data_IF_352024915624
#
_entry.id   IF_352024915624
#
_cell.length_a   1.000
_cell.length_b   1.000
_cell.length_c   1.000
_cell.angle_alpha   90.00
_cell.angle_beta   90.00
_cell.angle_gamma   90.00
#
_symmetry.space_group_name_H-M   'P 1'
#
loop_
_entity.id
_entity.type
_entity.pdbx_description
1 polymer ?
#
# COMPACT_ATOMS: atom_id res chain seq x y z
N UNK A 1 5.46 -67.69 45.58
CA UNK A 1 5.28 -68.06 44.26
C UNK A 1 3.80 -67.29 43.76
N UNK A 2 3.73 -67.16 42.38
CA UNK A 2 3.29 -66.53 41.48
C UNK A 2 1.76 -67.33 41.62
N UNK A 3 0.23 -66.36 42.01
CA UNK A 3 -0.83 -67.59 42.03
C UNK A 3 -0.96 -67.72 40.27
N UNK A 4 -1.26 -69.14 40.10
CA UNK A 4 -1.78 -69.61 38.41
C UNK A 4 -2.83 -69.76 38.93
N UNK A 5 -4.32 -69.40 37.92
CA UNK A 5 -5.65 -69.29 38.08
C UNK A 5 -5.94 -70.37 36.95
N UNK A 6 -6.37 -71.79 36.73
CA UNK A 6 -6.84 -72.35 35.52
C UNK A 6 -8.29 -72.54 35.62
N UNK A 7 -8.17 -72.13 33.91
CA UNK A 7 -9.92 -72.24 33.67
C UNK A 7 -9.85 -73.63 32.31
N UNK A 8 -11.05 -74.13 32.33
CA UNK A 8 -11.61 -74.78 31.16
C UNK A 8 -13.05 -74.25 30.53
N UNK A 9 -13.01 -73.32 29.68
CA UNK A 9 -14.46 -73.22 29.35
C UNK A 9 -15.22 -74.63 28.78
N UNK A 10 -16.21 -74.12 29.23
CA UNK A 10 -17.41 -74.98 28.81
C UNK A 10 -17.78 -76.49 29.60
N UNK A 11 -16.96 -76.70 30.65
CA UNK A 11 -16.65 -77.41 31.68
C UNK A 11 -16.94 -76.92 33.24
N UNK A 12 -18.13 -76.47 32.96
CA UNK A 12 -18.79 -76.52 34.46
C UNK A 12 -20.44 -77.59 34.85
N UNK A 13 -19.93 -77.75 35.61
CA UNK A 13 -21.25 -78.73 36.08
C UNK A 13 -21.33 -78.67 37.38
N UNK A 14 -21.74 -77.14 38.11
CA UNK A 14 -22.27 -77.13 39.62
C UNK A 14 -23.36 -76.71 39.28
N UNK A 15 -24.04 -77.42 39.85
CA UNK A 15 -25.65 -77.53 40.59
C UNK A 15 -26.70 -76.17 40.67
N UNK A 16 -27.06 -75.75 39.77
CA UNK A 16 -27.84 -74.80 40.07
C UNK A 16 -28.21 -74.41 41.53
N UNK A 17 -28.21 -73.75 42.23
CA UNK A 17 -28.85 -73.21 43.45
C UNK A 17 -29.69 -72.34 43.14
N UNK A 18 -30.49 -72.59 42.46
CA UNK A 18 -31.62 -71.27 41.65
C UNK A 18 -32.48 -71.37 42.80
N UNK A 19 -32.78 -72.29 43.57
CA UNK A 19 -34.02 -72.16 44.39
C UNK A 19 -33.90 -70.96 45.88
N UNK A 20 -32.68 -69.88 45.90
CA UNK A 20 -32.12 -69.47 46.77
C UNK A 20 -32.18 -68.01 45.71
N UNK A 21 -32.14 -68.03 44.62
CA UNK A 21 -31.67 -66.75 44.15
C UNK A 21 -32.54 -65.61 43.71
N UNK A 22 -33.78 -65.83 45.02
CA UNK A 22 -34.45 -64.54 45.11
C UNK A 22 -35.01 -64.59 46.84
N UNK A 23 -34.46 -65.18 47.54
CA UNK A 23 -35.01 -65.03 49.35
C UNK A 23 -33.77 -65.60 49.84
N UNK A 24 -33.03 -64.46 49.69
CA UNK A 24 -31.76 -64.64 51.00
C UNK A 24 -30.69 -64.05 50.76
N UNK A 25 -29.71 -63.01 51.44
CA UNK A 25 -28.87 -62.65 51.16
C UNK A 25 -27.30 -63.32 51.48
N UNK A 26 -27.58 -65.11 51.03
CA UNK A 26 -26.03 -65.59 51.29
C UNK A 26 -25.87 -66.27 50.01
N UNK A 27 -25.48 -65.52 49.21
CA UNK A 27 -24.41 -66.24 47.74
C UNK A 27 -23.57 -66.63 48.98
N UNK A 28 -23.13 -68.03 48.83
CA UNK A 28 -21.47 -68.55 49.50
C UNK A 28 -21.60 -69.24 47.66
N UNK A 29 -20.15 -68.45 47.37
CA UNK A 29 -20.01 -69.69 46.03
C UNK A 29 -19.15 -70.65 46.40
N UNK A 30 -19.65 -71.83 45.69
CA UNK A 30 -18.29 -73.16 45.92
C UNK A 30 -17.59 -72.67 45.05
N UNK A 31 -16.31 -71.83 46.20
CA UNK A 31 -14.99 -71.91 45.22
C UNK A 31 -14.43 -73.34 44.56
N UNK A 32 -13.88 -73.36 43.44
CA UNK A 32 -13.15 -74.51 43.45
C UNK A 32 -11.60 -74.33 44.08
N UNK A 33 -11.84 -74.99 44.88
CA UNK A 33 -10.22 -74.99 45.48
C UNK A 33 -8.95 -74.73 44.96
N UNK A 34 -9.03 -74.97 44.22
CA UNK A 34 -7.59 -74.78 42.96
C UNK A 34 -7.23 -73.86 42.53
N UNK A 35 -8.33 -72.32 42.85
CA UNK A 35 -8.14 -71.08 42.60
C UNK A 35 -8.59 -70.67 43.17
N UNK A 36 -7.49 -69.55 43.82
CA UNK A 36 -7.50 -68.78 45.75
C UNK A 36 -6.91 -68.01 45.37
N UNK A 37 -6.61 -66.64 46.03
CA UNK A 37 -5.89 -65.27 45.70
C UNK A 37 -5.87 -64.81 47.32
N UNK A 38 -4.75 -64.52 47.59
CA UNK A 38 -4.95 -63.85 49.40
C UNK A 38 -3.98 -62.85 49.07
N UNK A 39 -4.29 -61.76 49.38
CA UNK A 39 -3.90 -60.34 49.47
C UNK A 39 -4.30 -59.70 50.93
N UNK A 40 -3.15 -58.34 51.54
CA UNK A 40 -3.37 -57.97 52.24
C UNK A 40 -4.39 -56.29 52.53
N UNK A 41 -5.29 -55.96 52.78
CA UNK A 41 -5.62 -54.66 52.79
C UNK A 41 -4.48 -53.66 52.07
N UNK A 42 -4.82 -52.70 51.77
CA UNK A 42 -4.44 -51.39 51.29
C UNK A 42 -2.83 -51.79 50.24
N UNK A 43 -2.63 -53.20 49.91
CA UNK A 43 -1.65 -53.16 49.17
C UNK A 43 -2.38 -52.84 47.61
N UNK A 44 -1.08 -52.58 46.91
CA UNK A 44 -1.24 -51.55 45.22
C UNK A 44 -0.19 -52.29 44.63
N UNK A 45 -0.69 -52.85 43.33
CA UNK A 45 -0.05 -53.25 42.13
C UNK A 45 1.16 -53.80 42.08
N UNK A 46 1.33 -54.50 42.96
CA UNK A 46 2.21 -55.64 43.27
C UNK A 46 1.80 -56.69 43.51
N UNK A 47 0.62 -57.03 43.83
CA UNK A 47 -0.64 -58.32 43.69
C UNK A 47 -0.79 -58.58 42.16
N UNK A 48 -0.30 -59.87 41.79
CA UNK A 48 -0.02 -60.24 40.05
C UNK A 48 -0.74 -61.32 40.54
N UNK A 49 -1.65 -61.91 39.50
CA UNK A 49 -2.52 -63.14 39.18
C UNK A 49 -2.42 -63.80 38.02
N UNK A 50 -1.52 -64.73 37.43
CA UNK A 50 -1.73 -65.35 36.46
C UNK A 50 -2.85 -66.03 36.34
N UNK A 51 -3.07 -65.82 34.95
CA UNK A 51 -4.50 -66.61 34.74
C UNK A 51 -4.29 -67.28 33.07
N UNK A 52 -4.64 -68.68 33.15
CA UNK A 52 -4.67 -69.77 31.99
C UNK A 52 -6.19 -70.34 31.44
N UNK A 53 -7.01 -70.23 30.29
CA UNK A 53 -7.48 -70.28 30.17
C UNK A 53 -7.86 -71.22 28.86
N UNK A 54 -8.31 -72.55 28.74
CA UNK A 54 -8.34 -73.27 27.90
C UNK A 54 -9.67 -74.27 27.60
N UNK A 55 -9.52 -74.72 26.34
CA UNK A 55 -10.78 -75.08 26.17
C UNK A 55 -10.83 -76.27 26.46
N UNK A 56 -12.42 -77.22 26.19
CA UNK A 56 -12.76 -78.54 26.77
C UNK A 56 -11.63 -79.74 26.21
N UNK A 57 -11.14 -79.59 25.02
CA UNK A 57 -10.33 -80.33 24.77
C UNK A 57 -8.64 -79.99 24.95
N UNK A 58 -8.65 -79.19 26.24
CA UNK A 58 -6.96 -78.96 26.52
C UNK A 58 -6.43 -77.96 25.39
N UNK A 59 -6.84 -77.52 24.65
CA UNK A 59 -6.24 -76.37 23.56
C UNK A 59 -6.14 -75.18 24.33
N UNK A 60 -5.45 -74.33 24.31
CA UNK A 60 -5.23 -72.91 24.73
C UNK A 60 -6.31 -72.33 23.79
N UNK A 61 -7.14 -71.53 25.06
CA UNK A 61 -8.08 -70.37 24.55
C UNK A 61 -7.63 -69.31 23.88
N UNK A 62 -8.24 -68.91 22.56
CA UNK A 62 -7.58 -67.95 21.84
C UNK A 62 -8.02 -66.52 21.86
N UNK A 63 -6.87 -65.48 22.57
CA UNK A 63 -7.33 -64.35 23.64
C UNK A 63 -7.15 -63.37 22.07
N UNK A 64 -6.19 -63.34 21.01
CA UNK A 64 -5.90 -62.03 20.47
C UNK A 64 -7.29 -61.65 20.18
N UNK A 65 -6.66 -59.91 20.06
CA UNK A 65 -8.02 -59.05 20.13
C UNK A 65 -9.58 -59.27 21.39
N UNK A 66 -9.02 -60.19 22.50
CA UNK A 66 -9.55 -59.76 23.60
C UNK A 66 -9.54 -58.73 24.52
N UNK A 67 -10.52 -58.17 24.98
CA UNK A 67 -10.32 -57.64 26.29
C UNK A 67 -10.53 -58.12 27.56
N UNK A 68 -10.03 -58.64 28.32
CA UNK A 68 -10.17 -58.80 29.64
C UNK A 68 -10.82 -57.99 31.03
N UNK A 69 -11.62 -58.62 31.53
CA UNK A 69 -12.42 -57.34 32.80
C UNK A 69 -12.36 -58.39 34.05
N UNK A 70 -11.52 -57.92 35.01
CA UNK A 70 -11.71 -58.62 36.64
C UNK A 70 -13.12 -57.74 37.14
N UNK A 71 -14.16 -58.69 37.20
CA UNK A 71 -15.22 -58.62 38.43
C UNK A 71 -15.50 -59.03 39.38
N UNK A 72 -15.76 -57.76 40.60
CA UNK A 72 -15.60 -58.03 41.76
C UNK A 72 -16.82 -57.25 42.50
N UNK A 73 -17.10 -58.12 43.43
CA UNK A 73 -17.79 -57.38 44.84
C UNK A 73 -17.06 -57.59 46.25
N UNK A 74 -16.55 -56.60 46.77
CA UNK A 74 -15.96 -56.75 47.79
C UNK A 74 -16.55 -56.88 48.67
N UNK A 75 -15.53 -57.38 49.99
CA UNK A 75 -16.40 -58.42 50.80
C UNK A 75 -17.43 -57.25 52.06
N UNK A 76 -17.70 -56.24 51.82
CA UNK A 76 -18.63 -55.31 52.20
C UNK A 76 -19.73 -55.54 51.92
N UNK A 77 -20.21 -56.18 50.33
CA UNK A 77 -21.67 -56.35 49.34
C UNK A 77 -21.88 -55.35 48.73
N UNK A 78 -21.14 -54.15 49.14
CA UNK A 78 -21.40 -52.89 48.54
C UNK A 78 -20.95 -52.37 47.14
N UNK A 79 -19.74 -52.23 47.18
CA UNK A 79 -18.72 -51.68 46.55
C UNK A 79 -18.19 -52.99 45.15
N UNK A 80 -17.96 -52.60 44.12
CA UNK A 80 -17.76 -53.55 43.06
C UNK A 80 -16.51 -53.11 42.13
N UNK A 81 -15.60 -53.73 41.50
CA UNK A 81 -14.35 -53.49 41.12
C UNK A 81 -14.68 -54.33 39.85
N UNK A 82 -14.46 -53.45 38.47
CA UNK A 82 -14.51 -53.65 36.87
C UNK A 82 -13.50 -53.03 36.58
N UNK A 83 -12.71 -53.84 36.29
CA UNK A 83 -11.14 -53.16 35.71
C UNK A 83 -11.00 -54.49 34.69
N UNK A 84 -10.31 -53.36 33.45
CA UNK A 84 -9.62 -53.72 32.08
C UNK A 84 -8.31 -53.04 32.18
N UNK A 85 -8.27 -52.43 32.58
CA UNK A 85 -6.90 -51.28 32.44
C UNK A 85 -5.73 -52.22 33.13
N UNK A 86 -5.60 -53.35 33.83
CA UNK A 86 -4.57 -53.90 34.67
C UNK A 86 -4.34 -55.72 34.14
N UNK A 87 -5.41 -56.03 32.88
CA UNK A 87 -4.84 -57.28 32.82
C UNK A 87 -3.94 -56.78 31.44
N UNK A 88 -2.40 -57.61 31.22
CA UNK A 88 -1.39 -57.77 30.81
C UNK A 88 -1.17 -59.50 29.99
N UNK A 89 -1.58 -59.36 28.83
CA UNK A 89 -0.60 -60.18 27.72
C UNK A 89 0.91 -60.49 27.64
N UNK A 90 1.46 -61.21 28.67
CA UNK A 90 2.72 -61.00 28.71
C UNK A 90 3.35 -62.02 27.45
N UNK A 91 2.50 -63.20 26.78
CA UNK A 91 2.62 -64.21 26.30
C UNK A 91 1.93 -63.67 24.86
N UNK A 92 2.35 -64.49 23.50
CA UNK A 92 1.20 -64.78 22.38
C UNK A 92 -0.38 -64.85 23.55
N UNK A 93 -1.27 -64.32 22.87
CA UNK A 93 -2.48 -64.36 23.10
C UNK A 93 -3.01 -65.44 22.94
N UNK A 94 -2.89 -65.95 21.44
CA UNK A 94 -3.12 -67.45 21.36
C UNK A 94 -3.04 -68.68 22.58
N UNK A 95 -1.98 -68.64 23.84
CA UNK A 95 -1.75 -69.64 24.22
C UNK A 95 -2.92 -69.14 25.61
N UNK A 96 -3.80 -68.38 25.78
CA UNK A 96 -4.75 -68.46 26.58
C UNK A 96 -4.23 -68.13 27.71
N UNK A 97 -3.02 -67.19 27.77
CA UNK A 97 -2.42 -66.99 28.96
C UNK A 97 -2.71 -65.16 29.65
N UNK A 98 -2.83 -64.48 30.49
CA UNK A 98 -2.67 -63.03 30.34
C UNK A 98 -2.13 -63.24 32.47
N UNK A 99 -1.67 -62.19 32.63
CA UNK A 99 -1.54 -61.88 34.02
C UNK A 99 -2.49 -60.55 34.00
N UNK A 100 -2.95 -60.41 35.44
CA UNK A 100 -3.93 -59.58 36.20
C UNK A 100 -3.20 -58.67 37.39
N UNK A 101 -2.92 -57.61 37.03
CA UNK A 101 -2.09 -56.64 37.88
C UNK A 101 -3.43 -55.75 39.10
N UNK A 102 -3.65 -56.60 40.12
CA UNK A 102 -4.76 -56.75 40.92
C UNK A 102 -4.46 -54.44 41.36
N UNK A 103 -5.81 -53.59 41.08
CA UNK A 103 -5.70 -52.53 41.15
C UNK A 103 -5.74 -52.43 42.85
N UNK A 104 -5.33 -51.43 43.73
CA UNK A 104 -5.55 -50.39 44.75
C UNK A 104 -6.89 -51.27 45.38
N UNK A 105 -7.98 -50.49 44.25
CA UNK A 105 -9.01 -50.36 45.32
C UNK A 105 -9.46 -52.52 45.33
N UNK A 106 -9.13 -53.43 44.85
CA UNK A 106 -9.49 -54.63 45.17
C UNK A 106 -9.12 -54.68 47.13
N UNK A 107 -7.91 -54.36 47.11
CA UNK A 107 -7.61 -54.16 48.74
C UNK A 107 -8.29 -53.38 49.33
N UNK A 108 -9.39 -52.24 49.29
CA UNK A 108 -9.90 -51.43 50.02
C UNK A 108 -10.59 -52.07 51.61
N UNK A 109 -11.04 -53.04 51.35
CA UNK A 109 -11.99 -53.95 52.62
C UNK A 109 -11.47 -54.91 52.73
N UNK A 110 -11.13 -55.31 54.17
CA UNK A 110 -10.73 -57.13 54.53
C UNK A 110 -11.59 -57.59 54.47
N UNK A 111 -11.88 -58.84 53.68
CA UNK A 111 -12.42 -59.87 54.12
C UNK A 111 -12.80 -60.93 52.44
N UNK A 112 -13.36 -62.10 52.50
CA UNK A 112 -13.75 -62.45 51.40
C UNK A 112 -14.79 -62.33 50.79
N UNK A 113 -14.21 -61.80 49.42
CA UNK A 113 -15.32 -61.24 48.05
C UNK A 113 -16.22 -62.02 48.06
N UNK A 114 -17.30 -61.38 47.32
CA UNK A 114 -18.56 -62.10 47.44
C UNK A 114 -19.00 -62.77 46.59
N UNK A 115 -17.71 -62.41 45.33
CA UNK A 115 -17.91 -62.98 43.71
C UNK A 115 -16.07 -62.17 43.36
N UNK A 116 -15.79 -63.08 42.70
CA UNK A 116 -14.40 -62.65 42.05
C UNK A 116 -14.32 -63.58 41.06
N UNK A 117 -14.27 -62.95 39.99
CA UNK A 117 -14.09 -63.63 38.40
C UNK A 117 -13.45 -62.47 36.96
N UNK A 118 -13.16 -63.34 36.44
CA UNK A 118 -12.97 -62.78 34.56
C UNK A 118 -13.40 -62.75 33.85
N UNK A 119 -13.95 -61.87 33.25
CA UNK A 119 -14.75 -61.69 31.73
C UNK A 119 -14.26 -61.70 30.87
N UNK A 120 -13.86 -62.48 29.27
CA UNK A 120 -12.80 -61.94 28.40
C UNK A 120 -14.14 -61.49 27.14
N UNK A 121 -13.96 -60.56 26.80
CA UNK A 121 -14.92 -59.74 25.65
C UNK A 121 -14.22 -59.71 24.53
N UNK A 122 -14.92 -60.41 24.00
CA UNK A 122 -14.55 -60.30 22.17
C UNK A 122 -14.74 -60.12 21.42
N UNK A 123 -15.11 -59.26 19.98
CA UNK A 123 -15.70 -58.72 19.37
C UNK A 123 -17.28 -58.83 19.66
N UNK A 124 -17.61 -57.66 20.44
CA UNK A 124 -18.94 -57.51 21.19
C UNK A 124 -19.41 -59.17 21.91
N UNK A 125 -18.78 -59.99 21.88
CA UNK A 125 -19.05 -61.39 22.84
C UNK A 125 -18.09 -61.52 23.54
N UNK A 126 -18.93 -62.24 24.81
CA UNK A 126 -18.00 -62.44 26.24
C UNK A 126 -18.16 -63.61 26.35
N UNK A 127 -17.67 -64.46 27.05
CA UNK A 127 -17.34 -65.54 28.03
C UNK A 127 -16.74 -64.89 28.90
N UNK A 128 -17.22 -65.81 30.42
CA UNK A 128 -16.86 -65.12 31.97
C UNK A 128 -16.06 -66.58 32.49
N UNK A 129 -14.76 -66.31 33.58
CA UNK A 129 -14.25 -67.29 33.76
C UNK A 129 -15.21 -67.96 35.19
N UNK A 130 -15.01 -69.63 35.71
CA UNK A 130 -15.64 -69.40 36.99
C UNK A 130 -15.34 -68.87 37.82
N UNK A 131 -15.91 -68.32 39.33
CA UNK A 131 -15.58 -67.48 40.48
C UNK A 131 -14.06 -68.55 41.22
N UNK A 132 -13.35 -67.36 41.20
CA UNK A 132 -12.21 -68.27 42.61
C UNK A 132 -12.33 -67.13 43.36
N UNK A 133 -11.81 -68.14 44.69
CA UNK A 133 -11.73 -67.65 46.22
C UNK A 133 -10.49 -66.64 46.73
N UNK A 134 -11.48 -65.25 46.33
CA UNK A 134 -10.36 -63.66 46.73
C UNK A 134 -10.63 -63.12 48.14
N UNK A 135 -9.83 -63.63 48.90
CA UNK A 135 -9.35 -63.07 50.31
C UNK A 135 -8.75 -62.14 50.35
N UNK A 136 -8.53 -60.82 51.34
CA UNK A 136 -8.55 -59.53 51.88
C UNK A 136 -7.88 -59.76 53.56
N UNK A 137 -6.79 -60.13 53.52
CA UNK A 137 -6.32 -59.69 55.13
C UNK A 137 -6.13 -58.24 55.68
N UNK A 138 -6.95 -58.36 56.81
CA UNK A 138 -7.10 -56.61 57.57
C UNK A 138 -5.41 -56.68 58.11
N UNK A 139 -5.20 -54.93 57.26
CA UNK A 139 -4.42 -54.68 58.19
C UNK A 139 -4.42 -53.40 59.04
N UNK A 140 -3.66 -53.76 60.17
CA UNK A 140 -4.22 -53.08 61.34
C UNK A 140 -2.62 -51.81 61.23
N UNK A 141 -2.08 -51.43 60.45
CA UNK A 141 -0.74 -50.78 60.44
C UNK A 141 -1.02 -49.52 59.74
N UNK A 142 -1.45 -49.66 58.93
CA UNK A 142 -2.09 -48.75 57.75
C UNK A 142 -3.46 -48.44 57.30
N UNK A 143 -3.41 -47.46 57.31
CA UNK A 143 -5.20 -46.76 56.66
C UNK A 143 -4.75 -45.87 55.84
N UNK A 144 -5.76 -46.32 54.98
CA UNK A 144 -5.67 -45.14 53.97
C UNK A 144 -6.69 -45.19 52.51
N UNK A 145 -7.06 -46.58 52.04
CA UNK A 145 -8.29 -46.64 51.29
C UNK A 145 -9.67 -46.93 51.51
N UNK A 146 -10.49 -45.75 50.92
CA UNK A 146 -11.86 -45.44 51.36
C UNK A 146 -12.73 -46.36 49.77
N UNK A 147 -13.24 -47.62 50.60
CA UNK A 147 -13.52 -47.93 49.45
C UNK A 147 -14.60 -47.58 48.99
N UNK A 148 -14.89 -47.75 47.38
CA UNK A 148 -15.91 -47.21 46.62
C UNK A 148 -15.99 -47.86 45.30
N UNK A 149 -17.07 -47.86 44.50
CA UNK A 149 -16.74 -48.33 43.29
C UNK A 149 -15.74 -48.06 42.48
N UNK A 150 -14.89 -48.78 41.61
CA UNK A 150 -13.65 -48.28 41.13
C UNK A 150 -14.27 -49.23 39.36
N UNK A 151 -14.39 -48.63 38.42
CA UNK A 151 -14.74 -48.70 36.98
C UNK A 151 -13.76 -47.86 36.13
N UNK A 152 -13.08 -48.72 36.09
CA UNK A 152 -11.41 -48.47 34.82
C UNK A 152 -12.14 -48.15 33.44
N UNK A 153 -12.75 -48.65 32.86
CA UNK A 153 -13.59 -48.74 31.68
C UNK A 153 -13.98 -46.98 31.34
N UNK A 154 -14.98 -46.70 32.38
CA UNK A 154 -15.05 -45.18 33.02
C UNK A 154 -14.30 -44.31 32.99
N UNK A 155 -13.36 -44.19 33.88
CA UNK A 155 -12.59 -43.78 34.19
C UNK A 155 -11.05 -43.25 32.93
N UNK A 156 -11.43 -44.71 31.92
CA UNK A 156 -10.16 -44.07 30.70
C UNK A 156 -11.16 -43.07 29.94
N UNK A 157 -12.80 -43.61 29.76
CA UNK A 157 -13.34 -42.51 28.76
C UNK A 157 -13.32 -41.29 29.41
N UNK A 158 -13.70 -40.82 30.88
CA UNK A 158 -13.35 -39.67 31.22
C UNK A 158 -12.19 -38.86 31.17
N UNK A 159 -11.15 -39.52 31.56
CA UNK A 159 -9.60 -39.06 30.84
C UNK A 159 -9.55 -38.90 29.28
N UNK A 160 -9.97 -39.86 28.51
CA UNK A 160 -9.93 -39.59 27.11
C UNK A 160 -10.58 -37.78 26.73
N UNK A 161 -11.79 -38.22 26.95
CA UNK A 161 -12.76 -37.11 27.05
C UNK A 161 -12.46 -36.04 27.36
N UNK A 162 -11.59 -36.13 28.76
CA UNK A 162 -11.04 -34.69 29.41
C UNK A 162 -10.06 -34.13 28.84
N UNK A 163 -8.82 -34.70 28.26
CA UNK A 163 -7.82 -34.85 27.20
C UNK A 163 -8.03 -34.28 25.84
N UNK A 164 -8.98 -34.98 25.15
CA UNK A 164 -9.93 -33.97 24.04
C UNK A 164 -9.88 -32.69 24.14
N UNK A 165 -11.19 -32.31 25.23
CA UNK A 165 -11.25 -31.22 25.57
C UNK A 165 -10.46 -30.15 25.72
N UNK A 166 -9.29 -30.72 26.24
CA UNK A 166 -8.58 -29.74 26.89
C UNK A 166 -7.51 -29.09 25.53
N UNK A 167 -7.21 -30.21 24.98
CA UNK A 167 -6.72 -29.88 23.43
C UNK A 167 -7.53 -29.36 22.64
N UNK A 168 -8.50 -29.44 21.98
CA UNK A 168 -9.62 -28.38 21.59
C UNK A 168 -9.35 -27.13 22.12
N UNK A 169 -10.06 -27.05 23.70
CA UNK A 169 -9.82 -25.82 23.88
C UNK A 169 -8.40 -24.77 23.78
N UNK A 170 -7.15 -25.15 23.41
CA UNK A 170 -5.77 -24.87 23.38
C UNK A 170 -6.19 -24.60 22.30
N UNK A 171 -6.32 -25.51 21.59
CA UNK A 171 -6.25 -25.11 19.69
C UNK A 171 -7.19 -24.06 19.23
N UNK A 172 -8.83 -24.38 19.91
CA UNK A 172 -9.37 -22.93 19.42
C UNK A 172 -8.58 -21.92 20.09
N UNK A 173 -8.48 -21.69 21.16
CA UNK A 173 -7.86 -20.24 21.73
C UNK A 173 -6.83 -19.43 20.70
N UNK A 174 -5.73 -20.79 20.24
CA UNK A 174 -4.82 -19.95 19.56
C UNK A 174 -4.86 -19.90 17.97
N UNK A 175 -5.97 -19.90 17.49
CA UNK A 175 -6.73 -19.87 16.23
C UNK A 175 -7.50 -18.70 16.36
N UNK A 176 -8.51 -18.26 17.56
CA UNK A 176 -9.05 -16.94 18.11
C UNK A 176 -7.64 -15.94 17.98
N UNK A 177 -6.73 -15.97 18.93
CA UNK A 177 -5.73 -15.36 18.99
C UNK A 177 -5.03 -14.92 17.91
N UNK A 178 -4.51 -15.77 16.78
CA UNK A 178 -3.96 -15.65 15.73
C UNK A 178 -4.95 -14.80 14.94
N UNK A 179 -6.39 -15.01 14.75
CA UNK A 179 -6.89 -14.08 14.14
C UNK A 179 -7.61 -12.85 14.52
N UNK A 180 -7.47 -12.51 15.74
CA UNK A 180 -7.24 -11.19 16.64
C UNK A 180 -6.14 -11.00 16.27
N UNK A 181 -4.98 -11.45 16.44
CA UNK A 181 -3.47 -10.52 15.61
C UNK A 181 -3.49 -10.09 14.39
N UNK A 182 -4.01 -11.02 13.31
CA UNK A 182 -4.31 -11.00 11.63
C UNK A 182 -5.45 -9.29 11.62
N UNK A 183 -6.49 -9.64 12.33
CA UNK A 183 -7.48 -8.53 12.75
C UNK A 183 -6.84 -7.55 12.42
N UNK A 184 -6.17 -7.18 13.87
CA UNK A 184 -5.45 -5.89 14.42
C UNK A 184 -4.14 -5.09 13.40
N UNK A 185 -3.70 -5.82 12.87
CA UNK A 185 -2.99 -5.71 11.84
C UNK A 185 -3.28 -5.31 10.96
N UNK A 186 -4.36 -6.12 10.46
CA UNK A 186 -5.31 -5.34 9.16
C UNK A 186 -6.06 -3.65 9.45
N UNK A 187 -6.39 -3.73 10.65
CA UNK A 187 -6.67 -2.65 11.07
C UNK A 187 -6.22 -1.03 11.16
N UNK A 188 -4.72 -1.43 11.85
CA UNK A 188 -3.62 -0.98 11.90
C UNK A 188 -3.26 -0.37 10.10
N UNK A 189 -3.09 -0.92 9.71
CA UNK A 189 -2.67 -0.84 8.03
C UNK A 189 -3.80 -0.09 7.49
N UNK A 190 -5.10 -0.30 8.02
CA UNK A 190 -6.04 0.16 7.32
C UNK A 190 -6.15 1.72 7.92
N UNK A 191 -5.95 2.12 9.08
CA UNK A 191 -6.17 3.45 9.43
C UNK A 191 -4.89 4.39 8.76
N UNK A 192 -3.76 3.36 9.15
CA UNK A 192 -2.53 4.32 8.61
C UNK A 192 -2.59 4.35 6.76
N UNK A 193 -3.13 3.64 5.83
CA UNK A 193 -3.50 4.24 5.02
C UNK A 193 -4.33 5.29 4.41
N UNK A 194 -5.46 4.97 5.19
CA UNK A 194 -6.83 6.65 5.19
C UNK A 194 -5.98 7.62 5.65
N UNK A 195 -5.17 7.60 6.85
CA UNK A 195 -4.24 8.52 6.99
C UNK A 195 -3.22 9.61 6.20
N UNK A 196 -2.58 8.55 5.14
CA UNK A 196 -1.63 8.52 4.55
C UNK A 196 -2.91 9.67 3.17
N UNK A 197 -3.72 8.90 2.75
CA UNK A 197 -4.93 8.95 1.36
C UNK A 197 -5.22 10.42 2.02
N UNK A 198 -5.60 10.89 2.90
CA UNK A 198 -6.38 12.05 3.30
C UNK A 198 -4.98 13.04 3.19
N UNK A 199 -4.02 13.09 3.83
CA UNK A 199 -3.09 14.25 3.64
C UNK A 199 -2.59 14.38 2.74
N UNK A 200 -2.66 13.24 1.50
CA UNK A 200 -2.42 13.44 0.19
C UNK A 200 -3.58 14.08 -0.77
N UNK A 201 -4.93 13.98 -0.04
CA UNK A 201 -6.09 14.81 -0.47
C UNK A 201 -5.75 15.89 -0.36
N UNK A 202 -5.57 16.46 0.97
CA UNK A 202 -5.37 17.77 1.26
C UNK A 202 -4.58 18.35 0.83
N UNK A 203 -3.45 18.06 0.70
CA UNK A 203 -2.15 18.44 -0.45
C UNK A 203 -2.51 18.90 -1.83
N UNK A 204 -2.94 18.07 -2.38
CA UNK A 204 -4.02 18.01 -3.85
C UNK A 204 -5.08 19.37 -3.44
N UNK A 205 -5.65 19.29 -2.97
CA UNK A 205 -6.64 20.05 -2.71
C UNK A 205 -6.24 21.72 -2.14
N UNK A 206 -4.70 21.89 -1.80
CA UNK A 206 -4.37 23.07 -1.09
C UNK A 206 -3.88 23.55 -2.66
N UNK A 207 -2.73 22.93 -3.35
CA UNK A 207 -2.10 23.36 -4.64
C UNK A 207 -3.11 23.33 -5.82
N UNK A 208 -4.45 22.37 -5.97
CA UNK A 208 -5.44 22.92 -6.74
C UNK A 208 -6.01 24.86 -6.38
N UNK A 209 -6.44 24.73 -5.01
CA UNK A 209 -7.12 26.18 -4.65
C UNK A 209 -5.57 27.06 -5.33
N UNK A 210 -4.65 26.79 -4.67
CA UNK A 210 -3.70 28.02 -5.03
C UNK A 210 -3.31 28.10 -6.52
N UNK A 211 -3.85 27.42 -7.25
CA UNK A 211 -3.85 27.05 -9.25
C UNK A 211 -4.85 28.46 -9.13
N UNK A 212 -5.78 28.02 -8.78
CA UNK A 212 -7.44 28.76 -8.90
C UNK A 212 -7.17 29.86 -8.57
N UNK A 213 -6.13 30.12 -7.83
CA UNK A 213 -5.97 31.64 -7.21
C UNK A 213 -5.33 32.39 -8.14
N UNK A 214 -4.26 31.83 -8.85
CA UNK A 214 -3.48 32.29 -9.49
C UNK A 214 -4.14 32.59 -10.88
N UNK A 215 -4.92 32.03 -11.32
CA UNK A 215 -5.92 31.86 -12.39
C UNK A 215 -7.05 33.10 -12.19
N UNK A 216 -7.33 33.41 -11.08
CA UNK A 216 -8.55 34.59 -10.88
C UNK A 216 -7.41 36.06 -10.16
N UNK A 217 -6.24 35.84 -10.00
CA UNK A 217 -5.61 36.93 -10.34
C UNK A 217 -4.91 37.45 -11.32
N UNK A 218 -4.87 37.19 -12.42
CA UNK A 218 -4.31 37.11 -13.77
C UNK A 218 -2.74 37.39 -13.73
N UNK A 219 -2.52 36.06 -12.60
CA UNK A 219 -1.17 36.10 -12.17
C UNK A 219 -0.61 35.41 -13.39
N UNK A 220 -1.10 34.71 -14.43
CA UNK A 220 -0.64 33.65 -15.52
C UNK A 220 -0.69 34.04 -17.04
N UNK A 221 0.24 34.42 -17.44
CA UNK A 221 0.75 35.04 -18.88
C UNK A 221 0.29 33.85 -19.61
N UNK A 222 -1.23 34.60 -20.54
CA UNK A 222 -2.09 33.80 -21.13
C UNK A 222 -1.24 33.70 -22.81
N UNK A 223 -1.49 32.61 -23.74
CA UNK A 223 -1.23 32.81 -24.56
C UNK A 223 -1.88 34.12 -24.93
N UNK A 224 -3.29 34.78 -25.03
CA UNK A 224 -3.36 36.34 -25.89
C UNK A 224 -2.68 37.41 -25.51
N UNK A 225 -2.66 37.27 -24.15
CA UNK A 225 -1.79 38.56 -23.51
C UNK A 225 0.14 37.75 -24.46
N UNK A 226 0.40 36.70 -24.76
CA UNK A 226 1.74 36.67 -25.40
C UNK A 226 1.27 37.34 -26.55
N UNK A 227 0.71 37.21 -27.10
CA UNK A 227 -0.11 37.43 -29.20
C UNK A 227 -0.13 38.90 -28.73
N UNK A 228 -0.66 39.62 -27.68
CA UNK A 228 -0.46 41.13 -27.52
C UNK A 228 0.79 41.75 -27.65
N UNK A 229 1.47 41.39 -26.17
CA UNK A 229 3.16 41.67 -26.13
C UNK A 229 3.90 41.23 -27.57
N UNK A 230 3.64 41.16 -28.57
CA UNK A 230 4.07 40.41 -29.31
C UNK A 230 3.87 41.69 -30.55
N UNK A 231 2.94 42.13 -30.66
CA UNK A 231 2.19 42.70 -31.57
C UNK A 231 2.83 44.34 -30.75
N UNK A 232 2.80 44.59 -29.60
CA UNK A 232 3.27 45.72 -28.91
C UNK A 232 5.04 45.74 -29.37
N UNK A 233 5.59 45.11 -29.51
CA UNK A 233 6.80 45.41 -29.66
C UNK A 233 7.29 45.51 -31.20
N UNK A 234 6.44 44.48 -32.05
CA UNK A 234 6.51 44.90 -33.39
C UNK A 234 6.20 46.16 -34.14
N UNK A 235 4.92 46.98 -33.40
CA UNK A 235 4.75 48.33 -33.54
C UNK A 235 5.56 49.32 -33.09
N UNK A 236 6.14 49.10 -32.07
CA UNK A 236 7.47 49.83 -31.97
C UNK A 236 8.51 50.04 -32.49
N UNK A 237 9.06 49.25 -33.49
CA UNK A 237 10.48 48.64 -34.10
C UNK A 237 9.90 49.36 -35.58
N UNK A 238 8.72 49.62 -35.92
CA UNK A 238 8.27 50.23 -37.54
C UNK A 238 8.51 51.75 -37.24
N UNK A 239 7.92 52.25 -35.77
CA UNK A 239 8.22 53.57 -35.73
C UNK A 239 9.36 54.41 -35.82
N UNK A 240 10.33 53.70 -35.42
CA UNK A 240 12.26 54.45 -35.69
C UNK A 240 11.88 54.96 -37.13
N UNK A 241 11.99 53.93 -37.99
CA UNK A 241 12.53 53.73 -39.31
C UNK A 241 11.76 55.07 -40.19
N UNK A 242 10.22 55.35 -39.85
CA UNK A 242 9.32 56.41 -40.38
C UNK A 242 9.54 57.67 -39.79
N UNK A 243 10.27 57.77 -38.60
CA UNK A 243 10.85 59.07 -38.14
C UNK A 243 12.04 59.65 -38.84
N UNK A 244 13.20 58.82 -39.78
CA UNK A 244 14.32 59.30 -40.50
C UNK A 244 14.14 59.94 -41.61
N UNK A 245 12.82 59.14 -42.39
CA UNK A 245 11.90 59.51 -43.58
C UNK A 245 11.59 60.65 -43.48
N UNK A 246 10.90 61.34 -42.23
CA UNK A 246 10.06 62.43 -42.01
C UNK A 246 11.42 63.92 -41.74
N UNK A 247 12.49 63.31 -41.11
CA UNK A 247 13.60 64.42 -41.02
C UNK A 247 14.26 64.80 -42.03
N UNK A 248 14.45 63.41 -42.84
CA UNK A 248 15.41 63.88 -44.33
C UNK A 248 14.86 62.95 -45.53
N UNK A 249 13.85 62.74 -45.67
CA UNK A 249 12.92 62.13 -46.93
C UNK A 249 13.30 63.40 -47.63
N UNK A 250 13.33 64.69 -48.15
CA UNK A 250 13.43 65.48 -49.34
C UNK A 250 14.84 65.84 -49.73
N UNK A 251 15.06 65.11 -51.26
CA UNK A 251 15.98 65.18 -51.36
C UNK A 251 16.23 66.35 -52.34
N UNK A 252 17.21 67.38 -52.49
CA UNK A 252 17.76 68.36 -53.33
C UNK A 252 19.21 67.91 -53.84
N UNK A 253 19.41 67.73 -55.42
CA UNK A 253 20.55 67.67 -55.79
C UNK A 253 20.83 68.56 -56.65
N UNK A 254 22.17 69.42 -56.46
CA UNK A 254 22.57 70.65 -56.68
C UNK A 254 24.06 69.75 -57.47
N UNK A 255 24.19 70.27 -58.77
CA UNK A 255 25.21 70.46 -59.14
C UNK A 255 25.85 71.61 -59.16
N UNK A 256 27.07 71.58 -58.39
CA UNK A 256 27.81 72.79 -58.03
C UNK A 256 29.18 73.45 -58.85
N UNK A 257 30.26 72.47 -59.49
CA UNK A 257 31.04 72.17 -59.93
C UNK A 257 32.31 73.06 -59.10
N UNK A 258 32.48 73.56 -57.84
CA UNK A 258 33.45 73.96 -56.80
C UNK A 258 34.92 73.14 -57.03
N UNK A 259 35.03 71.41 -57.08
CA UNK A 259 35.60 70.61 -57.11
C UNK A 259 36.13 70.70 -55.28
N UNK A 260 34.95 70.38 -54.53
CA UNK A 260 35.16 70.48 -52.95
C UNK A 260 33.26 69.92 -52.59
N UNK A 261 33.85 69.97 -51.29
CA UNK A 261 32.83 69.07 -50.46
C UNK A 261 32.24 70.41 -49.82
N UNK A 262 31.28 71.29 -50.31
CA UNK A 262 31.29 72.39 -49.61
C UNK A 262 29.91 71.94 -48.67
N UNK A 263 29.91 72.60 -47.15
CA UNK A 263 28.64 72.24 -46.16
C UNK A 263 27.62 73.03 -46.48
N UNK A 264 26.21 72.89 -46.68
CA UNK A 264 25.28 73.36 -46.99
C UNK A 264 24.55 73.86 -45.86
N UNK A 265 23.94 75.42 -46.23
CA UNK A 265 23.35 76.09 -45.32
C UNK A 265 21.55 76.04 -45.98
N UNK A 266 20.64 75.78 -45.52
CA UNK A 266 20.11 76.09 -45.81
C UNK A 266 18.68 76.64 -45.20
N UNK A 267 18.33 77.28 -45.79
CA UNK A 267 17.01 78.59 -45.36
C UNK A 267 15.88 78.37 -45.86
N UNK A 268 14.64 78.93 -45.23
CA UNK A 268 13.67 78.25 -45.99
C UNK A 268 12.46 79.78 -45.18
N UNK A 269 12.09 80.71 -46.39
CA UNK A 269 11.63 81.69 -46.45
C UNK A 269 10.20 81.78 -47.28
N UNK A 270 9.54 82.81 -47.15
CA UNK A 270 8.32 83.07 -48.01
C UNK A 270 7.98 84.57 -48.45
N UNK A 271 7.62 85.11 -49.70
CA UNK A 271 7.40 86.14 -49.73
C UNK A 271 8.57 87.09 -50.16
N UNK A 272 10.05 86.01 -50.46
CA UNK A 272 10.34 86.91 -51.20
C UNK A 272 10.86 88.46 -52.24
N UNK A 273 11.56 89.29 -52.36
CA UNK A 273 11.22 90.52 -53.11
C UNK A 273 10.54 89.85 -54.67
N UNK A 274 9.73 90.34 -55.47
CA UNK A 274 9.43 89.59 -56.19
C UNK A 274 8.34 88.10 -56.68
N UNK A 275 8.04 87.72 -55.30
CA UNK A 275 7.63 86.32 -55.33
C UNK A 275 5.91 86.93 -54.64
N UNK A 276 5.75 87.86 -53.61
CA UNK A 276 4.51 88.05 -53.05
C UNK A 276 3.37 87.63 -53.78
N UNK A 277 2.66 87.16 -52.77
CA UNK A 277 1.17 86.33 -52.96
C UNK A 277 0.25 87.79 -53.63
N UNK A 278 0.43 89.39 -53.69
CA UNK A 278 -0.10 90.51 -54.00
C UNK A 278 0.71 91.37 -55.37
N UNK A 279 1.62 90.57 -55.57
CA UNK A 279 2.92 91.44 -56.58
C UNK A 279 4.00 92.09 -55.95
N UNK A 280 4.75 93.28 -56.05
CA UNK A 280 5.90 93.79 -55.81
C UNK A 280 5.16 94.49 -54.90
N UNK A 281 5.50 94.55 -53.35
CA UNK A 281 5.04 96.10 -52.57
C UNK A 281 4.19 95.61 -51.40
N UNK A 282 3.62 94.15 -52.21
CA UNK A 282 1.89 93.98 -51.35
C UNK A 282 2.34 93.54 -50.12
N UNK A 283 2.58 93.79 -48.89
CA UNK A 283 3.04 93.29 -47.71
C UNK A 283 3.89 93.92 -46.83
N UNK A 284 4.59 92.83 -46.09
CA UNK A 284 6.06 93.82 -45.72
C UNK A 284 6.82 93.44 -46.59
N UNK A 285 7.48 94.40 -46.74
CA UNK A 285 8.73 94.76 -47.37
C UNK A 285 10.10 93.89 -47.09
N UNK A 286 10.49 93.05 -47.63
CA UNK A 286 11.83 92.07 -47.69
C UNK A 286 10.57 90.55 -47.19
N UNK A 287 11.26 89.53 -47.24
CA UNK A 287 10.95 88.11 -46.76
C UNK A 287 10.44 88.13 -45.62
N UNK A 288 9.30 86.94 -45.16
CA UNK A 288 9.14 86.63 -44.17
C UNK A 288 9.19 85.27 -43.84
N UNK A 289 8.78 85.03 -42.31
CA UNK A 289 8.57 83.36 -42.16
C UNK A 289 10.35 82.72 -42.29
N UNK A 290 11.37 83.89 -42.35
CA UNK A 290 12.47 82.87 -42.48
C UNK A 290 13.33 81.69 -41.39
N UNK A 291 12.99 80.55 -41.93
CA UNK A 291 13.81 79.44 -40.92
C UNK A 291 14.96 78.86 -41.47
N UNK A 292 15.91 78.58 -40.47
CA UNK A 292 17.31 78.00 -40.88
C UNK A 292 16.67 76.48 -40.91
N UNK A 293 16.65 75.66 -41.77
CA UNK A 293 16.39 74.33 -42.25
C UNK A 293 17.44 73.15 -41.53
N UNK A 294 17.07 72.27 -40.78
CA UNK A 294 18.48 71.21 -40.26
C UNK A 294 18.37 70.54 -41.80
N UNK A 295 19.55 70.50 -42.58
CA UNK A 295 19.68 69.30 -43.44
C UNK A 295 20.86 68.46 -43.27
N UNK A 296 20.70 67.21 -44.05
CA UNK A 296 22.24 66.54 -44.20
C UNK A 296 22.73 66.75 -45.87
N UNK A 297 24.66 66.49 -45.63
CA UNK A 297 24.69 66.25 -46.78
C UNK A 297 25.32 64.84 -47.62
N UNK A 298 25.25 64.36 -48.72
CA UNK A 298 25.39 63.43 -48.92
C UNK A 298 26.26 64.07 -50.25
N UNK A 299 27.18 63.74 -50.53
CA UNK A 299 28.40 64.10 -51.69
C UNK A 299 28.24 62.65 -52.84
N UNK A 300 27.87 62.24 -54.19
CA UNK A 300 28.07 61.50 -54.88
C UNK A 300 29.61 61.57 -56.04
N UNK A 301 30.07 62.94 -55.82
CA UNK A 301 31.23 63.35 -56.18
C UNK A 301 31.85 64.87 -55.48
N UNK A 302 32.68 65.67 -56.56
CA UNK A 302 33.05 66.86 -55.34
C UNK A 302 33.11 68.05 -56.52
N UNK A 303 31.72 67.92 -57.34
CA UNK A 303 30.86 68.99 -57.78
C UNK A 303 29.10 68.93 -57.81
N UNK A 304 29.14 67.88 -57.20
CA UNK A 304 27.57 67.57 -56.93
C UNK A 304 27.40 67.31 -55.57
N UNK A 305 26.14 68.01 -54.66
CA UNK A 305 25.56 67.30 -53.32
C UNK A 305 24.40 67.41 -53.63
N UNK A 306 23.64 65.95 -52.71
CA UNK A 306 22.70 65.98 -52.15
C UNK A 306 22.05 66.60 -51.13
N UNK A 307 21.17 67.26 -51.11
CA UNK A 307 21.20 67.95 -49.45
C UNK A 307 19.45 67.48 -49.32
N UNK A 308 20.00 66.32 -47.87
CA UNK A 308 18.59 66.03 -47.38
C UNK A 308 17.59 67.18 -46.20
N UNK A 309 16.69 67.02 -46.49
CA UNK A 309 15.83 68.13 -45.38
C UNK A 309 14.90 67.60 -45.06
N UNK A 310 13.58 67.92 -44.12
CA UNK A 310 12.32 67.84 -43.82
C UNK A 310 11.64 67.50 -44.85
N UNK A 311 10.69 66.37 -44.92
CA UNK A 311 9.58 66.09 -46.13
C UNK A 311 8.47 67.33 -46.38
N UNK A 312 8.54 67.94 -45.12
CA UNK A 312 7.42 69.20 -44.95
C UNK A 312 7.87 70.54 -45.39
N UNK A 313 9.14 71.01 -45.87
CA UNK A 313 9.75 71.80 -46.79
C UNK A 313 9.68 71.11 -48.60
N UNK A 314 8.89 70.08 -48.96
CA UNK A 314 9.03 69.52 -50.38
C UNK A 314 8.42 70.56 -51.06
N UNK A 315 8.88 70.86 -52.03
CA UNK A 315 8.42 72.31 -52.93
C UNK A 315 8.92 70.91 -54.43
N UNK A 316 8.04 70.67 -55.58
CA UNK A 316 8.33 70.65 -56.70
C UNK A 316 8.70 71.68 -57.87
N UNK A 317 10.19 71.80 -57.50
CA UNK A 317 11.29 72.36 -58.25
C UNK A 317 12.34 72.24 -58.77
N UNK A 318 12.74 72.57 -59.55
CA UNK A 318 14.63 72.04 -59.64
C UNK A 318 14.95 73.38 -59.08
N UNK A 319 16.25 73.27 -58.51
CA UNK A 319 17.24 74.03 -58.04
C UNK A 319 18.00 75.06 -58.80
N UNK A 320 18.10 76.01 -58.82
CA UNK A 320 18.22 77.09 -59.70
C UNK A 320 19.32 77.74 -58.96
N UNK A 321 20.63 78.38 -59.42
CA UNK A 321 21.78 79.65 -59.38
C UNK A 321 21.45 80.86 -59.65
N UNK A 322 21.66 81.48 -58.58
CA UNK A 322 21.90 83.06 -58.46
C UNK A 322 22.05 84.12 -57.10
N UNK A 323 22.66 84.94 -57.51
CA UNK A 323 23.54 85.82 -56.34
C UNK A 323 24.18 84.78 -55.61
N UNK A 324 25.07 83.86 -55.92
CA UNK A 324 25.70 83.47 -55.10
C UNK A 324 25.10 82.31 -54.65
N UNK A 325 23.84 81.74 -54.82
CA UNK A 325 23.07 81.00 -54.11
C UNK A 325 22.76 79.88 -55.00
N UNK A 326 22.34 78.67 -54.26
CA UNK A 326 20.74 77.95 -55.64
C UNK A 326 19.69 78.04 -54.45
N UNK A 327 18.24 78.39 -55.34
CA UNK A 327 17.22 78.69 -54.79
C UNK A 327 16.21 77.56 -55.34
N UNK A 328 15.39 77.21 -54.58
CA UNK A 328 13.99 76.18 -55.21
C UNK A 328 13.06 77.46 -54.64
N UNK A 329 11.78 77.54 -55.82
CA UNK A 329 10.56 78.80 -55.38
C UNK A 329 9.62 77.94 -56.09
N UNK A 330 8.66 78.18 -55.42
CA UNK A 330 7.26 77.56 -55.73
C UNK A 330 6.11 78.64 -55.31
N UNK A 331 5.15 79.12 -55.82
CA UNK A 331 4.79 80.59 -55.64
C UNK A 331 5.47 81.89 -54.96
N UNK A 332 5.03 81.79 -53.44
CA UNK A 332 5.75 83.06 -52.66
C UNK A 332 6.44 82.07 -51.78
N UNK A 333 6.96 80.40 -51.55
CA UNK A 333 7.97 80.08 -50.66
C UNK A 333 9.28 79.80 -51.75
N UNK A 334 10.40 79.97 -50.85
CA UNK A 334 11.60 79.74 -51.73
C UNK A 334 12.35 78.99 -50.18
N UNK A 335 13.12 78.29 -50.92
CA UNK A 335 14.30 77.44 -49.77
C UNK A 335 15.57 78.17 -51.06
N UNK A 336 16.56 78.71 -49.87
CA UNK A 336 17.71 79.00 -50.82
C UNK A 336 18.84 78.02 -49.98
N UNK A 337 19.56 77.62 -50.70
CA UNK A 337 20.94 76.75 -50.60
C UNK A 337 22.05 77.41 -50.56
N UNK A 338 22.45 77.94 -49.48
CA UNK A 338 24.27 78.30 -49.37
C UNK A 338 24.86 77.51 -49.12
N UNK A 339 25.85 77.19 -50.11
CA UNK A 339 27.39 76.29 -50.00
C UNK A 339 28.69 77.16 -49.43
N UNK A 340 27.85 78.27 -49.03
CA UNK A 340 29.55 79.60 -48.63
C UNK A 340 29.74 79.85 -49.89
N UNK A 341 31.65 80.11 -49.93
CA UNK A 341 31.63 81.22 -50.90
C UNK A 341 32.02 79.88 -52.39
N UNK A 342 31.37 81.08 -53.66
CA UNK A 342 31.27 79.71 -54.75
C UNK A 342 32.01 80.82 -55.71
N UNK A 343 32.46 79.97 -56.53
CA UNK A 343 33.16 80.78 -58.02
C UNK A 343 31.25 80.67 -58.86
N UNK A 344 31.21 82.03 -59.02
CA UNK A 344 29.86 82.16 -60.01
C UNK A 344 30.17 81.35 -61.35
N UNK A 345 31.38 81.38 -62.32
CA UNK A 345 31.10 80.64 -63.39
C UNK A 345 31.21 79.58 -63.48
N UNK A 346 31.93 78.71 -62.19
CA UNK A 346 31.34 76.84 -62.28
C UNK A 346 30.25 77.23 -61.75
N UNK A 347 29.87 77.88 -60.95
CA UNK A 347 28.19 77.76 -60.38
C UNK A 347 27.05 77.56 -61.50
N UNK A 348 26.94 78.51 -62.34
CA UNK A 348 26.78 78.67 -63.69
C UNK A 348 26.59 77.38 -64.65
N UNK A 349 27.57 76.90 -64.31
CA UNK A 349 27.57 75.99 -65.89
C UNK A 349 27.27 74.92 -65.22
N UNK A 350 27.01 74.78 -63.71
CA UNK A 350 26.33 73.23 -63.19
C UNK A 350 24.67 73.96 -62.87
N UNK A 351 24.09 75.12 -63.16
CA UNK A 351 22.75 75.57 -63.40
C UNK A 351 21.98 74.54 -64.06
N UNK A 352 20.51 74.51 -63.98
CA UNK A 352 19.35 73.76 -64.00
C UNK A 352 19.92 72.26 -64.17
N UNK A 353 20.70 71.47 -63.84
CA UNK A 353 21.13 70.08 -63.90
C UNK A 353 21.08 69.55 -62.47
N UNK A 354 20.24 70.75 -61.38
CA UNK A 354 20.00 69.63 -60.45
C UNK A 354 18.39 69.04 -60.60
N UNK A 355 17.75 68.42 -59.75
CA UNK A 355 16.58 68.21 -59.22
C UNK A 355 16.22 67.74 -57.67
N UNK A 356 14.85 67.84 -57.77
CA UNK A 356 14.47 67.44 -56.29
C UNK A 356 13.66 66.77 -56.77
N UNK A 357 13.45 65.75 -55.11
CA UNK A 357 12.39 64.35 -55.06
C UNK A 357 12.04 64.14 -54.03
N UNK A 358 11.37 63.33 -53.28
CA UNK A 358 10.83 62.86 -52.32
C UNK A 358 10.85 61.12 -51.73
#
# INVERSE_FOLDING_TARGET
>A
MAQILKYVIGKDYRPLTALEAKGGNTFTPDYDKSNWVQARQYEDSLRQVFVEITNEDGSAYDLTGANVLFEGILPDNEHKILDNSHAVFYEDPTTGKFRFDMPAQSFSVAGQYKQAFFRVMKDYRNIATLEFKFEVLADMVVTGLVPRDYISPLDDLFNTIKETETKNVAELKKIVDDKVAEITNLMTTLNQTNTATLSELNSAKTALGALEDKIKQDGLFTQGEAEEFKKSILIKMVTADSLEELLFGYKITIVHNQKDYPKPTVFYYENAIGTEIGGLGAGSFGETLTKLVPCEAEYTDNNSIVVRIPRNFYMDAKPYYKYGDWYLGSGNKTIKISLGNVDDSAAKAGDGKGSSHL
#
